data_IF_170302647015
#
_entry.id   IF_170302647015
#
_cell.length_a   1.000
_cell.length_b   1.000
_cell.length_c   1.000
_cell.angle_alpha   90.00
_cell.angle_beta   90.00
_cell.angle_gamma   90.00
#
_symmetry.space_group_name_H-M   'P 1'
#
loop_
_entity.id
_entity.type
_entity.pdbx_description
1 polymer ?
#
# COMPACT_ATOMS: atom_id res chain seq x y z
N UNK A 1 -18.17 -13.87 3.79
CA UNK A 1 -16.49 -13.35 3.47
C UNK A 1 -16.50 -13.86 1.85
N UNK A 2 -16.57 -12.88 1.13
CA UNK A 2 -16.29 -13.01 -0.37
C UNK A 2 -16.74 -11.94 -1.20
N UNK A 3 -17.29 -10.83 -0.22
CA UNK A 3 -17.58 -9.78 -1.01
C UNK A 3 -16.47 -8.42 -1.27
N UNK A 4 -15.82 -8.53 0.10
CA UNK A 4 -14.50 -7.62 0.01
C UNK A 4 -13.76 -7.18 -0.93
N UNK A 5 -13.89 -8.42 -1.70
CA UNK A 5 -12.48 -8.11 -2.93
C UNK A 5 -13.04 -7.85 -3.89
N UNK A 6 -14.25 -8.14 -4.39
CA UNK A 6 -14.95 -6.79 -5.26
C UNK A 6 -14.64 -5.26 -5.40
N UNK A 7 -14.36 -5.11 -4.06
CA UNK A 7 -14.17 -3.52 -3.60
C UNK A 7 -12.87 -2.51 -3.67
N UNK A 8 -11.97 -3.95 -4.26
CA UNK A 8 -10.60 -3.40 -4.41
C UNK A 8 -10.44 -2.60 -5.49
N UNK A 9 -9.85 -1.28 -5.60
CA UNK A 9 -9.34 -0.63 -6.81
C UNK A 9 -8.45 -1.08 -7.41
N UNK A 10 -7.24 -1.36 -6.81
CA UNK A 10 -6.36 -2.08 -7.18
C UNK A 10 -5.36 -2.63 -6.53
N UNK A 11 -4.25 -3.69 -6.61
CA UNK A 11 -3.42 -4.11 -5.98
C UNK A 11 -1.86 -4.34 -7.20
N UNK A 12 -1.02 -3.54 -6.70
CA UNK A 12 0.49 -3.43 -7.24
C UNK A 12 1.94 -4.43 -7.03
N UNK A 13 2.33 -4.45 -6.95
CA UNK A 13 3.70 -5.08 -7.16
C UNK A 13 4.73 -3.85 -7.48
N UNK A 14 5.72 -3.21 -7.17
CA UNK A 14 6.63 -2.48 -7.76
C UNK A 14 8.03 -2.96 -7.50
N UNK A 15 8.59 -3.12 -8.15
CA UNK A 15 9.92 -3.65 -7.98
C UNK A 15 11.40 -3.36 -9.11
N UNK A 16 12.30 -3.47 -8.68
CA UNK A 16 13.17 -2.85 -9.98
C UNK A 16 14.11 -4.82 -10.27
N UNK A 17 14.32 -4.79 -11.67
CA UNK A 17 14.91 -5.27 -12.14
C UNK A 17 16.05 -4.58 -13.15
N UNK A 18 17.11 -5.17 -13.21
CA UNK A 18 18.42 -4.79 -13.97
C UNK A 18 18.59 -3.06 -13.98
N UNK A 19 17.99 -2.47 -12.41
CA UNK A 19 18.19 -1.28 -12.30
C UNK A 19 17.11 -0.24 -13.05
N UNK A 20 16.16 -1.31 -13.77
CA UNK A 20 14.88 -0.30 -13.86
C UNK A 20 13.58 -0.56 -13.16
N UNK A 21 12.45 0.54 -13.06
CA UNK A 21 11.23 -0.01 -12.28
C UNK A 21 10.44 -0.94 -13.02
N UNK A 22 9.67 -1.59 -12.35
CA UNK A 22 8.71 -3.03 -12.78
C UNK A 22 7.64 -2.59 -12.27
N UNK A 23 6.39 -2.45 -12.58
CA UNK A 23 5.16 -2.50 -11.80
C UNK A 23 4.21 -3.85 -12.54
N UNK A 24 3.73 -4.59 -11.75
CA UNK A 24 2.93 -5.85 -11.73
C UNK A 24 1.21 -6.03 -11.04
N UNK A 25 0.22 -6.12 -11.54
CA UNK A 25 -0.72 -6.45 -10.79
C UNK A 25 -0.76 -7.58 -10.06
N UNK A 26 -1.00 -7.72 -8.82
CA UNK A 26 -1.36 -8.67 -7.80
C UNK A 26 -2.81 -9.24 -7.98
N UNK A 27 -3.01 -10.35 -7.94
CA UNK A 27 -4.47 -10.78 -7.69
C UNK A 27 -4.83 -10.56 -6.50
N UNK A 28 -6.35 -10.10 -6.55
CA UNK A 28 -6.56 -9.75 -5.17
C UNK A 28 -7.23 -11.13 -4.27
N UNK A 29 -7.35 -12.32 -4.42
CA UNK A 29 -6.98 -13.54 -3.61
C UNK A 29 -5.65 -13.68 -2.80
N UNK A 30 -4.98 -12.52 -2.86
CA UNK A 30 -3.57 -12.08 -2.11
C UNK A 30 -3.99 -11.08 -0.96
N UNK A 31 -5.29 -10.17 -1.27
CA UNK A 31 -5.75 -9.00 -0.15
C UNK A 31 -6.33 -9.26 0.94
N UNK A 32 -6.84 -10.34 1.48
CA UNK A 32 -7.40 -11.25 2.90
C UNK A 32 -6.36 -11.39 3.55
N UNK A 33 -5.12 -11.07 3.84
CA UNK A 33 -4.11 -11.50 4.61
C UNK A 33 -2.50 -10.69 4.15
N UNK A 34 -1.79 -9.53 5.37
CA UNK A 34 -0.81 -9.53 5.27
C UNK A 34 0.30 -10.86 4.68
N UNK A 35 0.32 -11.98 5.42
CA UNK A 35 1.40 -12.76 5.26
C UNK A 35 1.36 -13.26 3.93
N UNK A 36 -0.23 -13.85 3.21
CA UNK A 36 -0.36 -14.15 2.01
C UNK A 36 0.23 -12.88 0.83
N UNK A 37 -0.30 -11.31 1.20
CA UNK A 37 0.56 -10.43 0.72
C UNK A 37 2.02 -10.34 0.55
N UNK A 38 2.54 -10.55 2.00
CA UNK A 38 3.81 -10.04 1.66
C UNK A 38 4.80 -11.58 1.18
N UNK A 39 3.88 -12.70 1.44
CA UNK A 39 4.59 -14.12 0.75
C UNK A 39 4.70 -13.74 -0.79
N UNK A 40 3.68 -13.50 -1.58
CA UNK A 40 3.40 -13.04 -3.18
C UNK A 40 4.76 -12.15 -3.25
N UNK A 41 4.96 -10.68 -2.35
CA UNK A 41 5.44 -9.95 -2.99
C UNK A 41 7.21 -10.39 -2.32
N UNK A 42 7.23 -11.53 -1.80
CA UNK A 42 8.77 -12.02 -1.76
C UNK A 42 9.07 -12.90 -2.98
N UNK A 43 8.18 -13.35 -4.07
CA UNK A 43 8.42 -14.01 -5.24
C UNK A 43 9.13 -13.37 -6.16
N UNK A 44 8.87 -11.79 -5.89
CA UNK A 44 9.56 -10.89 -7.30
C UNK A 44 11.07 -10.49 -6.96
N UNK A 45 11.61 -10.51 -7.76
CA UNK A 45 12.83 -10.00 -7.89
C UNK A 45 13.86 -8.79 -7.74
N UNK A 46 14.12 -8.76 -6.22
CA UNK A 46 14.18 -7.47 -5.95
C UNK A 46 15.42 -7.21 -4.64
N UNK A 47 16.41 -6.58 -5.81
CA UNK A 47 17.49 -6.04 -4.94
C UNK A 47 17.04 -5.28 -3.55
N UNK A 48 16.49 -4.09 -3.70
CA UNK A 48 16.08 -3.77 -2.87
C UNK A 48 14.77 -3.70 -1.81
N UNK A 49 14.39 -5.01 -1.92
CA UNK A 49 13.02 -5.24 -1.70
C UNK A 49 11.81 -4.45 -2.86
N UNK A 50 10.60 -5.34 -2.37
CA UNK A 50 9.60 -4.92 -3.12
C UNK A 50 8.56 -4.61 -2.75
N UNK A 51 7.74 -3.12 -3.08
CA UNK A 51 6.57 -2.69 -2.58
C UNK A 51 5.48 -3.09 -3.03
N UNK A 52 4.38 -3.61 -2.25
CA UNK A 52 3.12 -3.51 -2.66
C UNK A 52 2.47 -2.17 -2.13
N UNK A 53 1.47 -1.98 -3.31
CA UNK A 53 0.34 -0.46 -2.98
C UNK A 53 -0.71 -1.29 -3.54
N UNK A 54 -1.69 -1.11 -2.32
CA UNK A 54 -3.11 -2.05 -2.44
C UNK A 54 -3.86 -0.10 -1.85
N UNK A 55 -4.96 -0.01 -3.07
CA UNK A 55 -5.85 0.61 -2.55
C UNK A 55 -7.21 -0.13 -2.31
N UNK A 56 -8.23 0.43 -1.81
CA UNK A 56 -9.52 -0.24 -1.46
C UNK A 56 -10.67 0.74 -1.46
N UNK A 57 -11.46 0.48 -2.11
CA UNK A 57 -13.20 1.37 -1.58
C UNK A 57 -12.94 2.80 -1.48
N UNK A 58 -11.95 3.42 -2.68
CA UNK A 58 -11.28 4.89 -2.70
C UNK A 58 -11.23 5.42 -1.39
N UNK A 59 -11.19 4.66 -0.15
CA UNK A 59 -11.47 5.23 1.16
C UNK A 59 -10.06 4.96 1.68
N UNK A 60 -8.87 3.73 1.70
CA UNK A 60 -8.03 3.98 2.50
C UNK A 60 -6.46 2.93 1.50
N UNK A 61 -5.57 2.96 2.16
CA UNK A 61 -4.56 2.08 1.35
C UNK A 61 -3.38 1.84 2.40
N UNK A 62 -3.09 0.38 1.81
CA UNK A 62 -1.65 0.00 2.17
C UNK A 62 -0.54 -0.10 1.52
N UNK A 63 0.49 0.04 2.12
CA UNK A 63 1.94 0.06 1.48
C UNK A 63 2.48 -1.21 2.33
N UNK A 64 3.12 -2.22 1.45
CA UNK A 64 3.58 -3.30 1.67
C UNK A 64 5.35 -3.36 1.69
N UNK A 65 6.03 -3.36 2.24
CA UNK A 65 7.36 -3.34 1.43
C UNK A 65 8.44 -4.28 2.39
N UNK A 66 8.53 -5.92 1.32
CA UNK A 66 9.44 -6.49 1.90
C UNK A 66 11.01 -6.40 1.10
N UNK A 67 11.67 -6.61 2.11
CA UNK A 67 13.08 -6.92 1.75
C UNK A 67 13.70 -8.27 2.51
N UNK A 68 13.89 -9.48 1.66
CA UNK A 68 14.48 -10.37 2.60
C UNK A 68 13.26 -10.99 3.22
N UNK A 69 13.69 -11.32 4.56
CA UNK A 69 12.88 -11.61 5.81
C UNK A 69 11.88 -10.61 6.48
N UNK A 70 12.31 -9.38 6.41
CA UNK A 70 11.60 -8.19 6.79
C UNK A 70 10.42 -7.77 6.14
N UNK A 71 9.50 -8.08 6.69
CA UNK A 71 7.94 -6.89 6.00
C UNK A 71 7.60 -5.91 7.16
N UNK A 72 7.33 -4.48 6.35
CA UNK A 72 7.46 -3.14 7.00
C UNK A 72 5.93 -2.84 6.28
N UNK A 73 5.33 -2.52 6.57
CA UNK A 73 3.91 -1.90 6.60
C UNK A 73 3.97 -0.37 6.79
N UNK A 74 2.76 0.50 6.22
CA UNK A 74 2.06 1.40 5.99
C UNK A 74 0.24 1.64 5.88
N UNK A 75 -0.22 1.64 6.97
CA UNK A 75 -2.15 1.79 6.62
C UNK A 75 -2.23 2.94 6.74
N UNK A 76 -3.08 3.50 5.92
CA UNK A 76 -3.47 4.95 5.78
C UNK A 76 -4.12 5.57 6.76
N UNK A 77 -5.00 4.42 7.51
CA UNK A 77 -6.46 4.83 8.25
C UNK A 77 -6.60 3.12 9.09
N UNK A 78 -6.11 3.64 10.41
CA UNK A 78 -6.70 1.77 11.17
C UNK A 78 -8.04 1.95 11.29
N UNK A 79 -9.10 2.84 11.33
CA UNK A 79 -10.61 2.77 11.32
C UNK A 79 -11.42 1.77 10.30
N UNK A 80 -10.53 1.88 9.03
CA UNK A 80 -10.64 0.77 7.99
C UNK A 80 -10.67 -1.05 8.74
N UNK A 81 -10.20 -0.94 10.07
CA UNK A 81 -10.07 -2.76 10.19
C UNK A 81 -11.19 -2.91 10.96
N UNK A 82 -12.45 -1.92 11.29
CA UNK A 82 -13.88 -2.25 11.29
C UNK A 82 -14.32 -3.33 10.28
N UNK A 83 -13.73 -2.83 8.83
CA UNK A 83 -14.98 -3.12 7.90
C UNK A 83 -13.91 -4.46 6.77
N UNK A 84 -12.67 -3.95 7.28
CA UNK A 84 -11.89 -4.79 6.16
C UNK A 84 -10.86 -5.71 6.20
N UNK A 85 -10.51 -7.01 6.06
CA UNK A 85 -9.93 -8.22 7.08
C UNK A 85 -8.72 -7.69 6.40
N UNK A 86 -8.37 -7.36 5.52
CA UNK A 86 -6.81 -6.19 5.38
C UNK A 86 -5.94 -5.44 6.17
N UNK A 87 -6.83 -4.53 6.51
CA UNK A 87 -6.99 -3.20 6.90
C UNK A 87 -6.52 -3.47 9.14
N UNK A 88 -7.50 -5.13 9.07
CA UNK A 88 -7.48 -5.44 10.58
C UNK A 88 -6.32 -6.78 10.94
N UNK A 89 -5.74 -7.50 9.60
CA UNK A 89 -4.56 -7.93 9.68
C UNK A 89 -2.99 -7.18 9.54
N UNK A 90 -3.15 -5.86 9.38
CA UNK A 90 -2.07 -4.89 9.29
C UNK A 90 -2.12 -4.51 11.31
N UNK A 91 -3.00 -4.49 11.50
CA UNK A 91 -3.08 -3.90 13.17
C UNK A 91 -2.60 -4.85 13.73
N UNK A 92 -3.11 -6.27 13.20
CA UNK A 92 -3.00 -7.49 14.39
C UNK A 92 -0.88 -7.95 14.01
N UNK A 93 -0.60 -7.80 12.83
CA UNK A 93 1.06 -7.39 12.10
C UNK A 93 1.49 -6.83 13.10
N UNK A 94 1.27 -5.32 12.90
CA UNK A 94 1.99 -4.57 14.28
C UNK A 94 1.53 -4.75 15.65
N UNK A 95 0.91 -5.24 15.88
CA UNK A 95 0.49 -5.96 17.61
C UNK A 95 -0.57 -4.59 18.09
N UNK A 96 -0.94 -4.07 17.28
CA UNK A 96 -1.63 -2.50 17.36
C UNK A 96 -3.34 -2.98 17.74
N UNK A 97 -3.62 -2.16 18.94
CA UNK A 97 -5.62 -2.85 19.32
C UNK A 97 -6.27 -2.72 17.93
N UNK A 98 -7.44 -2.96 17.78
CA UNK A 98 -8.28 -2.54 17.00
C UNK A 98 -8.78 -1.43 16.92
N UNK A 99 -8.97 -0.70 16.33
CA UNK A 99 -9.81 0.87 16.77
C UNK A 99 -11.59 0.85 17.44
N UNK A 100 -11.77 1.53 18.17
CA UNK A 100 -12.81 2.08 19.00
C UNK A 100 -13.76 2.87 18.32
N UNK A 101 -14.86 2.49 18.25
CA UNK A 101 -16.31 3.14 17.60
C UNK A 101 -15.93 5.10 17.67
N UNK A 102 -14.82 5.56 18.65
CA UNK A 102 -14.79 6.76 18.72
C UNK A 102 -13.38 7.58 18.20
N UNK A 103 -12.42 6.71 17.54
CA UNK A 103 -11.42 6.63 16.71
C UNK A 103 -11.94 7.26 15.68
N UNK A 104 -10.19 8.72 15.47
CA UNK A 104 -10.37 9.13 14.49
C UNK A 104 -9.63 8.58 13.02
N UNK A 105 -9.80 8.69 11.63
CA UNK A 105 -8.72 8.26 11.22
C UNK A 105 -7.23 8.74 10.80
N UNK A 106 -6.30 7.89 11.49
CA UNK A 106 -4.92 8.07 11.70
C UNK A 106 -4.46 6.50 10.92
N UNK A 107 -2.82 7.15 10.30
CA UNK A 107 -1.95 6.35 9.37
C UNK A 107 -1.25 4.91 11.22
N UNK A 108 -1.25 3.37 10.61
CA UNK A 108 -0.81 3.11 11.70
C UNK A 108 0.37 2.62 10.55
N UNK A 109 1.72 2.38 11.92
CA UNK A 109 2.60 1.78 10.94
C UNK A 109 3.80 2.36 11.25
N UNK A 110 4.67 2.75 9.75
CA UNK A 110 5.58 2.86 9.43
C UNK A 110 5.42 4.15 8.22
N UNK A 111 4.70 5.23 8.40
CA UNK A 111 5.43 6.48 7.82
C UNK A 111 6.28 6.73 6.86
N UNK A 112 7.31 6.46 7.64
CA UNK A 112 8.29 6.63 6.71
C UNK A 112 9.31 5.52 5.98
N UNK A 113 8.59 4.61 5.83
CA UNK A 113 8.51 3.47 5.02
C UNK A 113 9.53 3.43 3.97
N UNK A 114 9.00 4.85 3.19
CA UNK A 114 9.62 5.10 1.78
C UNK A 114 10.74 5.86 1.80
N UNK A 115 11.45 6.70 2.99
CA UNK A 115 12.32 7.36 3.33
C UNK A 115 13.76 7.11 2.67
N UNK A 116 14.20 6.29 2.09
CA UNK A 116 15.23 5.56 1.70
C UNK A 116 14.97 5.60 -0.36
N UNK A 117 14.08 5.60 -0.59
CA UNK A 117 13.62 5.77 -1.99
C UNK A 117 12.83 7.43 -2.26
N UNK A 118 13.06 7.89 -1.48
CA UNK A 118 12.86 9.59 -1.83
C UNK A 118 11.32 10.45 -1.41
N UNK A 119 10.71 9.46 -0.50
CA UNK A 119 9.31 10.07 0.26
C UNK A 119 9.71 9.92 1.87
N UNK A 120 9.83 10.85 2.08
CA UNK A 120 10.41 11.26 3.88
C UNK A 120 8.99 11.44 4.28
N UNK A 121 9.10 10.38 5.40
CA UNK A 121 7.80 10.65 6.75
C UNK A 121 7.31 11.82 7.03
N UNK A 122 7.61 13.54 6.82
CA UNK A 122 7.13 14.28 6.80
C UNK A 122 5.72 14.65 5.14
N UNK A 123 6.73 14.51 4.39
CA UNK A 123 5.88 14.26 2.94
C UNK A 123 5.12 13.27 3.42
N UNK A 124 5.23 11.85 3.58
CA UNK A 124 4.08 10.87 3.20
C UNK A 124 2.80 11.69 4.30
N UNK A 125 3.24 11.59 5.37
CA UNK A 125 1.83 12.67 5.99
C UNK A 125 1.10 13.77 5.43
N UNK A 126 2.03 14.36 5.40
CA UNK A 126 1.19 16.08 4.73
C UNK A 126 0.15 15.39 3.24
N UNK A 127 0.84 14.28 2.57
CA UNK A 127 -0.35 13.78 1.74
C UNK A 127 -1.32 13.28 2.10
N UNK A 128 -1.21 12.01 3.09
CA UNK A 128 -1.97 11.49 3.67
C UNK A 128 -3.39 12.40 4.77
N UNK A 129 -2.76 13.18 5.04
CA UNK A 129 -3.66 14.66 5.70
C UNK A 129 -4.47 15.31 4.57
N UNK A 130 -4.39 15.05 3.46
CA UNK A 130 -4.81 16.25 2.47
C UNK A 130 -5.74 15.41 2.10
N UNK A 131 -7.23 15.72 2.59
CA UNK A 131 -8.53 15.63 2.49
C UNK A 131 -9.07 15.43 0.97
N UNK A 132 -8.03 16.23 0.29
CA UNK A 132 -8.69 16.30 -1.20
C UNK A 132 -7.84 15.57 -2.12
N UNK A 133 -7.28 14.55 -1.86
CA UNK A 133 -6.97 13.25 -1.88
C UNK A 133 -7.38 12.07 -2.08
N UNK A 134 -7.58 11.36 -3.30
CA UNK A 134 -8.03 9.92 -2.87
C UNK A 134 -7.02 8.87 -2.85
N UNK A 135 -6.99 7.54 -2.38
CA UNK A 135 -6.27 6.78 -2.22
C UNK A 135 -4.82 6.92 -3.36
N UNK A 136 -5.73 6.03 -4.69
CA UNK A 136 -4.79 5.98 -6.08
C UNK A 136 -4.25 7.52 -6.12
N UNK A 137 -4.56 8.53 -6.29
CA UNK A 137 -4.01 10.32 -6.34
C UNK A 137 -3.17 10.19 -6.02
N UNK A 138 -3.36 9.99 -4.37
CA UNK A 138 -1.99 9.98 -3.57
C UNK A 138 -0.63 8.91 -3.91
N UNK A 139 -1.23 7.57 -4.16
CA UNK A 139 0.13 6.78 -4.41
C UNK A 139 0.42 7.25 -5.67
N UNK A 140 -0.30 7.52 -6.64
CA UNK A 140 0.29 7.70 -7.94
C UNK A 140 1.42 9.06 -7.56
N UNK A 141 0.86 9.79 -6.67
CA UNK A 141 1.98 11.40 -6.46
C UNK A 141 3.26 10.68 -5.90
N UNK A 142 3.16 9.72 -4.52
CA UNK A 142 4.24 8.86 -4.28
C UNK A 142 4.95 7.92 -5.22
N UNK A 143 4.32 7.41 -6.11
CA UNK A 143 5.03 6.65 -7.49
C UNK A 143 5.56 7.57 -8.17
N UNK A 144 5.18 8.73 -8.50
CA UNK A 144 6.35 9.76 -8.89
C UNK A 144 7.36 10.00 -8.61
N UNK A 145 7.42 10.14 -6.97
CA UNK A 145 8.72 10.69 -6.17
C UNK A 145 9.48 9.80 -6.35
N UNK A 146 9.24 8.20 -6.31
CA UNK A 146 10.10 7.48 -6.36
C UNK A 146 10.69 7.16 -7.70
N UNK A 147 9.84 7.65 -8.88
CA UNK A 147 10.30 7.47 -10.51
C UNK A 147 9.61 6.08 -11.27
N UNK A 148 8.63 5.68 -10.56
CA UNK A 148 7.69 4.57 -11.56
C UNK A 148 6.53 5.19 -11.67
N UNK A 149 6.03 6.86 -11.51
CA UNK A 149 4.81 7.03 -11.68
C UNK A 149 4.22 6.39 -13.20
N UNK A 150 4.24 7.04 -13.91
CA UNK A 150 3.92 6.19 -15.17
C UNK A 150 3.63 5.15 -15.96
N UNK A 151 4.18 4.27 -15.00
CA UNK A 151 4.07 2.97 -15.30
C UNK A 151 2.61 2.34 -14.18
N UNK A 152 3.24 2.95 -12.61
CA UNK A 152 1.62 3.22 -11.90
C UNK A 152 0.43 3.56 -12.44
N UNK A 153 0.38 4.27 -13.18
CA UNK A 153 -0.67 5.23 -13.77
C UNK A 153 -1.08 4.52 -14.80
N UNK A 154 -0.51 4.07 -15.90
CA UNK A 154 -0.64 3.09 -17.01
C UNK A 154 -1.86 1.68 -16.12
N UNK A 155 -1.45 1.33 -15.37
CA UNK A 155 -1.59 0.08 -14.63
C UNK A 155 -2.82 0.43 -14.06
N UNK A 156 -3.20 1.08 -13.15
CA UNK A 156 -4.26 1.92 -12.82
C UNK A 156 -5.33 2.50 -13.86
N UNK A 157 -5.17 3.15 -14.80
CA UNK A 157 -5.57 3.48 -15.43
C UNK A 157 -6.25 5.21 -15.71
N UNK A 158 -5.05 5.50 -14.91
CA UNK A 158 -4.82 7.26 -14.50
C UNK A 158 -4.17 7.89 -15.57
N UNK A 159 -3.61 7.41 -16.58
CA UNK A 159 -3.59 8.17 -17.87
C UNK A 159 -4.65 8.25 -18.93
N UNK A 160 -4.84 9.54 -18.53
CA UNK A 160 -5.97 10.09 -19.46
C UNK A 160 -5.27 10.10 -20.93
N UNK A 161 -5.72 9.17 -22.08
CA UNK A 161 -5.58 8.71 -23.05
C UNK A 161 -5.13 10.21 -24.31
#
# INVERSE_FOLDING_TARGET
MADQIDDVDFALAAYRTDGEWVVAELTHDHLEDVDVLSAALRRFPGDTGTLGLVAIDEDFFVIVRVAGTSTRLLLSDVTAADEWELAASVLDFLRLPDPEDDDEPEPAGEVGLLADLGVPAATMAELIDDEDLYPDELLSEVARRIGFGELFDDVVGLTSA
#
